data_IF_565310142045
#
_entry.id   IF_565310142045
#
_cell.length_a   1.000
_cell.length_b   1.000
_cell.length_c   1.000
_cell.angle_alpha   90.00
_cell.angle_beta   90.00
_cell.angle_gamma   90.00
#
_symmetry.space_group_name_H-M   'P 1'
#
loop_
_entity.id
_entity.type
_entity.pdbx_description
1 polymer ?
#
# COMPACT_ATOMS: atom_id res chain seq x y z
N UNK A 1 -14.06 47.67 15.22
CA UNK A 1 -14.46 46.14 15.88
C UNK A 1 -15.35 45.77 14.17
N UNK A 2 -15.20 46.05 13.01
CA UNK A 2 -14.88 45.76 11.37
C UNK A 2 -13.58 45.01 10.68
N UNK A 3 -12.78 45.62 11.14
CA UNK A 3 -11.61 45.04 10.88
C UNK A 3 -10.97 43.61 11.36
N UNK A 4 -11.38 43.66 12.16
CA UNK A 4 -11.04 41.86 13.43
C UNK A 4 -12.51 40.69 12.38
N UNK A 5 -13.11 41.02 11.58
CA UNK A 5 -14.11 40.35 11.06
C UNK A 5 -13.06 40.28 9.36
N UNK A 6 -12.80 41.16 9.03
CA UNK A 6 -11.85 40.89 7.43
C UNK A 6 -10.56 39.97 8.15
N UNK A 7 -10.23 40.20 9.17
CA UNK A 7 -9.09 39.11 8.74
C UNK A 7 -9.25 37.45 8.93
N UNK A 8 -10.45 37.21 9.36
CA UNK A 8 -10.65 35.80 10.11
C UNK A 8 -11.13 35.51 8.85
N UNK A 9 -11.71 35.84 7.50
CA UNK A 9 -11.74 35.68 6.16
C UNK A 9 -10.94 35.12 5.36
N UNK A 10 -9.90 35.90 5.66
CA UNK A 10 -8.47 35.67 4.75
C UNK A 10 -8.04 34.32 5.32
N UNK A 11 -8.18 33.74 6.66
CA UNK A 11 -7.71 32.35 6.67
C UNK A 11 -8.50 31.11 6.16
N UNK A 12 -9.45 31.34 5.66
CA UNK A 12 -10.66 29.96 4.84
C UNK A 12 -9.53 30.14 3.26
N UNK A 13 -8.84 31.44 2.44
CA UNK A 13 -8.39 30.48 1.10
C UNK A 13 -6.87 29.78 1.11
N UNK A 14 -6.19 29.85 2.24
CA UNK A 14 -5.02 29.17 2.55
C UNK A 14 -5.12 27.52 2.33
N UNK A 15 -6.17 26.95 2.12
CA UNK A 15 -6.23 25.63 1.26
C UNK A 15 -6.29 25.02 0.24
N UNK A 16 -4.95 26.37 -0.32
CA UNK A 16 -4.47 26.04 -1.74
C UNK A 16 -4.52 24.60 -2.17
N UNK A 17 -4.95 23.42 -2.52
CA UNK A 17 -5.81 22.70 -3.25
C UNK A 17 -4.64 22.11 -4.44
N UNK A 18 -3.32 22.76 -4.50
CA UNK A 18 -2.31 22.71 -5.06
C UNK A 18 -1.41 21.41 -4.81
N UNK A 19 -2.78 19.86 -4.85
CA UNK A 19 -2.62 18.71 -5.27
C UNK A 19 -1.86 18.67 -6.92
N UNK A 20 -1.07 19.57 -6.92
CA UNK A 20 -0.19 19.41 -8.47
C UNK A 20 0.74 18.21 -8.14
N UNK A 21 0.91 17.24 -8.98
CA UNK A 21 1.20 16.06 -9.28
C UNK A 21 2.52 16.01 -8.97
N UNK A 22 2.87 16.68 -7.48
CA UNK A 22 3.78 16.02 -6.55
C UNK A 22 4.10 14.99 -6.14
N UNK A 23 4.52 13.83 -6.30
CA UNK A 23 4.68 12.41 -5.43
C UNK A 23 3.91 11.42 -6.20
N UNK A 24 3.25 11.71 -7.17
CA UNK A 24 2.86 10.39 -8.46
C UNK A 24 4.26 9.79 -8.41
N UNK A 25 4.07 8.26 -8.74
CA UNK A 25 4.80 7.41 -8.65
C UNK A 25 5.13 7.65 -10.02
N UNK A 26 6.44 6.88 -10.36
CA UNK A 26 7.15 7.12 -11.71
C UNK A 26 6.58 5.72 -12.95
N UNK A 27 5.84 4.92 -12.30
CA UNK A 27 4.85 4.14 -12.52
C UNK A 27 3.60 3.93 -11.61
N UNK A 28 2.64 4.62 -12.22
CA UNK A 28 1.24 4.59 -10.97
C UNK A 28 0.37 2.72 -10.92
N UNK A 29 0.75 2.10 -10.26
CA UNK A 29 -0.19 1.06 -10.62
C UNK A 29 -1.47 1.28 -10.79
N UNK A 30 -2.06 0.27 -11.65
CA UNK A 30 -3.87 -0.05 -10.91
C UNK A 30 -4.22 -0.43 -9.67
N UNK A 31 -5.48 -0.22 -9.19
CA UNK A 31 -6.22 -0.65 -7.92
C UNK A 31 -5.90 -1.78 -7.88
N UNK A 32 -6.47 -2.39 -8.63
CA UNK A 32 -5.94 -4.24 -9.02
C UNK A 32 -4.60 -4.59 -8.41
N UNK A 33 -3.89 -3.88 -9.35
CA UNK A 33 -2.03 -4.25 -9.25
C UNK A 33 -1.23 -3.81 -7.94
N UNK A 34 -2.02 -3.12 -7.29
CA UNK A 34 -1.84 -3.00 -5.96
C UNK A 34 -2.23 -3.85 -5.16
N UNK A 35 -3.54 -4.08 -5.07
CA UNK A 35 -4.29 -5.42 -4.51
C UNK A 35 -3.63 -6.91 -4.52
N UNK A 36 -2.60 -6.79 -6.09
CA UNK A 36 -2.30 -8.18 -6.32
C UNK A 36 -0.82 -8.31 -5.75
N UNK A 37 0.06 -6.97 -6.10
CA UNK A 37 1.11 -7.19 -5.43
C UNK A 37 1.53 -7.62 -4.02
N UNK A 38 0.40 -6.23 -3.10
CA UNK A 38 -0.23 -6.28 -1.83
C UNK A 38 -0.18 -7.52 -0.93
N UNK A 39 -0.87 -8.56 -2.09
CA UNK A 39 -1.62 -9.82 -1.59
C UNK A 39 -0.10 -11.02 -1.53
N UNK A 40 0.46 -10.65 -2.63
CA UNK A 40 2.09 -11.64 -2.65
C UNK A 40 2.91 -11.14 -1.23
N UNK A 41 3.91 -9.79 -1.34
CA UNK A 41 4.02 -9.17 -0.63
C UNK A 41 3.72 -9.69 1.11
N UNK A 42 2.34 -9.46 1.33
CA UNK A 42 2.00 -9.97 2.68
C UNK A 42 1.92 -11.70 2.87
N UNK A 43 2.16 -12.62 1.49
CA UNK A 43 2.36 -13.55 1.68
C UNK A 43 3.62 -14.62 2.15
N UNK A 44 4.43 -13.50 1.76
CA UNK A 44 5.94 -13.55 1.85
C UNK A 44 6.54 -12.94 2.75
N UNK A 45 5.72 -11.94 3.69
CA UNK A 45 5.82 -11.80 5.16
C UNK A 45 5.86 -12.30 5.76
N UNK A 46 4.46 -13.14 5.84
CA UNK A 46 4.03 -14.75 6.51
C UNK A 46 4.84 -15.73 6.62
N UNK A 47 5.61 -16.44 5.15
CA UNK A 47 6.12 -17.09 5.09
C UNK A 47 7.50 -16.72 6.00
N UNK A 48 8.16 -15.49 6.02
CA UNK A 48 9.58 -15.07 5.98
C UNK A 48 9.54 -15.22 7.79
N UNK A 49 8.13 -14.73 8.49
CA UNK A 49 7.96 -14.67 9.56
C UNK A 49 7.60 -16.14 10.40
N UNK A 50 7.13 -16.88 9.99
CA UNK A 50 6.83 -17.98 10.02
C UNK A 50 8.44 -18.81 10.52
N UNK A 51 9.64 -18.20 9.46
CA UNK A 51 10.63 -19.21 9.84
C UNK A 51 11.41 -18.49 10.61
N UNK A 52 11.39 -17.43 10.93
CA UNK A 52 11.94 -16.07 11.86
C UNK A 52 11.89 -16.99 13.32
N UNK A 53 10.36 -17.16 13.38
CA UNK A 53 9.52 -17.90 14.65
C UNK A 53 10.02 -19.10 15.22
N UNK A 54 11.02 -20.13 13.97
CA UNK A 54 11.36 -21.27 14.17
C UNK A 54 13.09 -21.39 14.41
N UNK A 55 13.48 -19.85 14.48
CA UNK A 55 15.11 -19.30 14.33
C UNK A 55 16.44 -20.22 13.14
N UNK A 56 15.18 -19.73 11.99
CA UNK A 56 15.79 -20.04 10.88
C UNK A 56 16.27 -18.62 9.70
N UNK A 57 17.61 -18.92 9.35
CA UNK A 57 18.13 -17.81 8.68
C UNK A 57 17.02 -17.33 7.78
N UNK A 58 16.55 -16.39 7.51
CA UNK A 58 15.96 -15.86 6.67
C UNK A 58 16.42 -14.67 5.69
N UNK A 59 17.54 -14.01 5.54
CA UNK A 59 18.35 -12.55 5.48
C UNK A 59 18.34 -12.89 3.06
N UNK A 60 18.85 -14.31 3.32
CA UNK A 60 19.03 -14.44 1.94
C UNK A 60 17.58 -14.84 1.24
N UNK A 61 16.64 -15.38 2.15
CA UNK A 61 15.14 -15.62 1.71
C UNK A 61 14.60 -14.26 1.20
N UNK A 62 14.69 -13.52 2.12
CA UNK A 62 14.11 -11.66 2.17
C UNK A 62 14.33 -11.40 0.78
N UNK A 63 15.55 -11.07 0.37
CA UNK A 63 15.96 -10.25 -0.68
C UNK A 63 15.41 -11.07 -2.11
N UNK A 64 15.69 -12.72 -2.21
CA UNK A 64 15.34 -13.06 -3.28
C UNK A 64 13.96 -13.58 -3.54
N UNK A 65 13.08 -13.62 -2.40
CA UNK A 65 11.57 -14.04 -2.30
C UNK A 65 11.05 -12.57 -2.79
N UNK A 66 11.67 -11.14 -2.57
CA UNK A 66 10.75 -9.70 -2.99
C UNK A 66 11.43 -9.18 -4.34
N UNK A 67 12.86 -9.94 -4.59
CA UNK A 67 13.36 -9.47 -5.98
C UNK A 67 12.04 -10.17 -7.08
N UNK A 68 11.83 -11.48 -6.46
CA UNK A 68 11.17 -12.08 -7.82
C UNK A 68 9.62 -11.97 -7.66
N UNK A 69 8.98 -10.98 -6.48
CA UNK A 69 7.76 -11.29 -6.73
C UNK A 69 8.08 -9.35 -7.62
N UNK A 70 8.60 -8.44 -7.39
CA UNK A 70 8.95 -7.48 -7.93
C UNK A 70 8.81 -7.72 -9.28
N UNK A 71 9.82 -8.19 -9.85
CA UNK A 71 10.35 -8.83 -11.00
C UNK A 71 9.10 -9.36 -12.06
N UNK A 72 8.11 -10.20 -11.14
CA UNK A 72 6.73 -10.75 -11.95
C UNK A 72 6.15 -9.75 -12.00
N UNK A 73 5.70 -8.66 -11.45
CA UNK A 73 5.30 -7.70 -11.36
C UNK A 73 5.53 -6.82 -12.49
N UNK A 74 7.14 -6.63 -13.12
CA UNK A 74 7.75 -5.48 -13.99
C UNK A 74 8.02 -4.29 -13.12
N UNK A 75 8.29 -4.37 -11.74
CA UNK A 75 8.22 -3.07 -10.80
C UNK A 75 9.70 -3.91 -9.87
N UNK A 76 10.25 -2.33 -9.40
CA UNK A 76 10.89 -2.40 -8.18
C UNK A 76 9.98 -2.05 -7.14
N UNK A 77 11.02 -2.34 -5.97
CA UNK A 77 10.46 -1.88 -4.38
C UNK A 77 10.18 -0.62 -4.28
N UNK A 78 11.04 0.40 -4.80
CA UNK A 78 10.78 1.86 -4.87
C UNK A 78 9.55 2.15 -5.61
N UNK A 79 8.92 1.66 -6.76
CA UNK A 79 7.62 1.71 -7.22
C UNK A 79 6.77 0.83 -6.30
N UNK A 80 6.81 0.60 -5.68
CA UNK A 80 5.85 -0.41 -5.01
C UNK A 80 5.20 0.24 -3.44
N UNK A 81 6.62 1.11 -2.87
CA UNK A 81 6.66 2.34 -1.91
C UNK A 81 5.98 3.31 -2.59
N UNK A 82 6.22 3.74 -3.81
CA UNK A 82 5.75 5.00 -4.35
C UNK A 82 4.48 5.07 -4.51
N UNK A 83 4.40 4.18 -4.86
CA UNK A 83 2.81 3.96 -4.89
C UNK A 83 1.53 3.78 -3.64
N UNK A 84 2.48 2.89 -2.78
CA UNK A 84 1.54 2.79 -0.97
C UNK A 84 1.45 4.10 -0.77
N UNK A 85 2.79 4.98 -0.44
CA UNK A 85 2.95 6.73 -0.38
C UNK A 85 1.58 7.46 -1.19
N UNK A 86 1.85 7.56 -2.38
CA UNK A 86 0.48 7.73 -3.16
C UNK A 86 -1.09 7.86 -3.18
N UNK A 87 -1.39 6.00 -3.06
CA UNK A 87 -2.66 5.62 -2.47
C UNK A 87 -2.74 6.54 -1.07
N UNK A 88 -1.67 6.52 0.44
CA UNK A 88 -2.05 6.94 1.50
C UNK A 88 -2.50 8.39 1.26
N UNK A 89 -1.47 8.85 0.30
CA UNK A 89 -1.72 10.59 0.62
C UNK A 89 -2.53 11.32 -0.57
N UNK A 90 -3.27 10.52 -1.94
CA UNK A 90 -3.72 11.24 -2.87
C UNK A 90 -4.73 10.49 -2.85
N UNK A 91 -4.66 9.54 -3.00
CA UNK A 91 -6.36 8.90 -2.74
C UNK A 91 -6.74 7.85 -2.26
N UNK A 92 -7.35 8.80 -0.29
CA UNK A 92 -7.15 7.75 0.48
C UNK A 92 -8.74 6.42 0.27
N UNK A 93 -10.18 6.80 -0.12
CA UNK A 93 -10.96 6.56 -0.15
C UNK A 93 -10.20 4.84 -1.64
N UNK A 94 -9.16 4.78 -2.41
CA UNK A 94 -9.13 3.94 -3.13
C UNK A 94 -8.28 2.89 -2.11
N UNK A 95 -7.02 3.60 -1.28
CA UNK A 95 -6.48 2.99 -0.55
C UNK A 95 -7.67 1.95 0.52
N UNK A 96 -8.59 2.47 0.86
CA UNK A 96 -9.26 1.96 1.73
C UNK A 96 -10.06 0.78 0.87
N UNK A 97 -10.35 1.02 -0.02
CA UNK A 97 -10.54 -0.25 -1.11
C UNK A 97 -9.78 -1.13 -1.70
N UNK A 98 -8.33 -1.14 -1.84
CA UNK A 98 -7.21 -1.60 -1.66
C UNK A 98 -7.11 -2.70 -0.80
N UNK A 99 -7.05 -2.39 0.72
CA UNK A 99 -6.99 -2.92 1.65
C UNK A 99 -7.79 -3.93 2.30
N UNK A 100 -9.30 -3.42 1.54
CA UNK A 100 -10.58 -4.49 2.16
C UNK A 100 -10.76 -5.51 1.23
N UNK A 101 -10.38 -5.56 -0.07
CA UNK A 101 -9.91 -6.28 -1.07
C UNK A 101 -9.14 -7.52 -0.75
N UNK A 102 -7.76 -6.72 -0.03
CA UNK A 102 -6.73 -7.48 0.32
C UNK A 102 -7.39 -8.16 1.64
N UNK A 103 -7.87 -8.16 2.66
CA UNK A 103 -8.28 -8.27 3.76
C UNK A 103 -9.43 -9.82 3.21
N UNK A 104 -10.16 -9.37 2.16
CA UNK A 104 -11.29 -10.46 2.13
C UNK A 104 -10.49 -11.24 1.02
N UNK A 105 -10.00 -11.23 0.74
CA UNK A 105 -8.29 -12.00 -0.16
C UNK A 105 -8.25 -13.83 0.80
N UNK A 106 -7.64 -12.64 1.91
CA UNK A 106 -7.07 -13.55 3.23
C UNK A 106 -8.34 -14.23 4.07
N UNK A 107 -9.55 -13.94 4.34
CA UNK A 107 -10.67 -14.13 4.70
C UNK A 107 -11.40 -15.71 4.27
N UNK A 108 -11.56 -15.11 2.77
CA UNK A 108 -11.96 -16.24 1.74
C UNK A 108 -10.57 -17.42 1.82
N UNK A 109 -9.53 -17.04 1.72
CA UNK A 109 -8.47 -18.07 1.82
C UNK A 109 -8.21 -19.18 3.13
N UNK A 110 -8.99 -18.34 4.40
CA UNK A 110 -8.94 -19.12 5.44
C UNK A 110 -10.16 -20.07 5.48
N UNK A 111 -10.97 -19.28 4.93
CA UNK A 111 -12.46 -20.10 5.01
C UNK A 111 -12.21 -21.45 4.75
N UNK A 112 -11.60 -21.47 3.40
CA UNK A 112 -11.13 -23.10 2.07
C UNK A 112 -10.53 -23.34 3.08
N UNK A 113 -9.15 -23.17 3.60
CA UNK A 113 -8.54 -23.79 4.75
C UNK A 113 -9.13 -24.69 5.49
N UNK A 114 -10.28 -23.81 6.72
CA UNK A 114 -11.23 -24.32 7.29
C UNK A 114 -12.04 -25.80 6.95
N UNK A 115 -12.56 -25.52 5.33
CA UNK A 115 -13.70 -26.44 5.18
C UNK A 115 -12.91 -27.73 4.68
N UNK A 116 -11.93 -27.31 4.58
CA UNK A 116 -10.69 -28.65 4.09
C UNK A 116 -10.01 -29.59 5.31
N UNK A 117 -10.69 -29.48 6.37
CA UNK A 117 -9.86 -30.13 7.37
C UNK A 117 -10.75 -30.41 8.60
#
# INVERSE_FOLDING_TARGET
MTILLMTMLLLLIACDNDKSKEGAPSILLTEQQMVDVMIDVQIIEQSINYRRGRNQSVTNLKQRAYDTIFSHYGITDSIFIENLNYYNTNDLPKMKSIVDSVNAYFTTKQEEIKKKK
#
